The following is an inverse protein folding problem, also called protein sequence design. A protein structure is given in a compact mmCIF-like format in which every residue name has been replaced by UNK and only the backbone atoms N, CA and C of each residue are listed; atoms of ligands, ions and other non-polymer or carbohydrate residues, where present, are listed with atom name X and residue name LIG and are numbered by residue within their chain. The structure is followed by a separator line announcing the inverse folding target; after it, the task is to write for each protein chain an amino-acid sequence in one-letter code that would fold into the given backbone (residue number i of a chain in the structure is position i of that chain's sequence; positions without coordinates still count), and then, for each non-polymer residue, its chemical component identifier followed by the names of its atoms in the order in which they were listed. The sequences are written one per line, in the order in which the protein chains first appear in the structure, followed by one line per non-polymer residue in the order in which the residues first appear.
data_IF_154736486124
#
_entry.id   IF_154736486124
#
_cell.length_a   1.000
_cell.length_b   1.000
_cell.length_c   1.000
_cell.angle_alpha   90.00
_cell.angle_beta   90.00
_cell.angle_gamma   90.00
#
_symmetry.space_group_name_H-M   'P 1'
#
loop_
_entity.id
_entity.type
_entity.pdbx_description
1 polymer ?
#
# COMPACT_ATOMS: atom_id res chain seq x y z
N UNK A 1 -4.99 22.31 -10.97
CA UNK A 1 -4.99 20.70 -10.67
C UNK A 1 -5.31 19.99 -11.52
N UNK A 2 -5.04 18.59 -12.32
CA UNK A 2 -6.20 18.15 -13.30
C UNK A 2 -6.93 17.72 -12.11
N UNK A 3 -8.27 17.79 -12.61
CA UNK A 3 -9.20 17.37 -11.64
C UNK A 3 -10.02 15.87 -12.73
N UNK A 4 -9.01 15.52 -13.79
CA UNK A 4 -9.54 14.33 -14.69
C UNK A 4 -8.57 13.26 -14.78
N UNK A 5 -7.77 12.79 -13.98
CA UNK A 5 -6.73 12.03 -13.85
C UNK A 5 -7.65 10.79 -12.65
N UNK A 6 -8.58 9.77 -13.33
CA UNK A 6 -9.22 8.70 -12.55
C UNK A 6 -7.99 7.96 -11.62
N UNK A 7 -8.20 7.60 -10.52
CA UNK A 7 -7.09 6.95 -9.67
C UNK A 7 -6.58 5.47 -10.53
N UNK A 8 -5.93 5.25 -10.01
CA UNK A 8 -5.45 3.46 -10.70
C UNK A 8 -5.00 2.76 -9.52
N UNK A 9 -4.75 3.64 -7.87
CA UNK A 9 -4.49 3.02 -7.09
C UNK A 9 -5.16 3.69 -5.75
N UNK A 10 -5.98 2.66 -5.12
CA UNK A 10 -6.67 3.52 -3.72
C UNK A 10 -5.62 2.90 -2.67
N UNK A 11 -5.30 4.26 -1.72
CA UNK A 11 -4.79 4.02 -0.22
C UNK A 11 -5.29 4.27 0.80
N UNK A 12 -6.09 3.32 1.62
CA UNK A 12 -6.54 3.58 2.59
C UNK A 12 -6.27 3.12 3.66
N UNK A 13 -6.26 3.89 4.83
CA UNK A 13 -6.02 3.59 6.47
C UNK A 13 -7.24 3.61 7.49
N UNK A 14 -6.63 2.99 8.33
CA UNK A 14 -7.56 2.84 9.57
C UNK A 14 -7.54 4.40 10.54
N UNK A 15 -6.66 5.14 10.50
CA UNK A 15 -6.82 6.56 11.47
C UNK A 15 -5.99 7.74 10.72
N UNK A 16 -5.66 8.40 11.22
CA UNK A 16 -4.90 9.50 10.76
C UNK A 16 -3.44 9.04 11.28
N UNK A 17 -3.09 8.26 12.32
CA UNK A 17 -2.04 7.68 13.21
C UNK A 17 -1.56 6.61 12.43
N UNK A 18 -1.87 6.20 11.65
CA UNK A 18 -1.35 5.38 10.18
C UNK A 18 -1.00 6.15 9.31
N UNK A 19 -1.20 6.86 9.15
CA UNK A 19 -0.75 8.35 7.90
C UNK A 19 1.19 8.25 8.38
N UNK A 20 1.86 8.13 9.18
CA UNK A 20 2.65 8.44 9.11
C UNK A 20 3.22 7.26 8.54
N UNK A 21 3.20 6.07 9.23
CA UNK A 21 3.36 4.85 8.17
C UNK A 21 2.98 5.08 6.69
N UNK A 22 1.38 5.31 6.37
CA UNK A 22 1.23 5.34 4.73
C UNK A 22 1.50 5.78 3.61
N UNK A 23 1.86 7.37 4.41
CA UNK A 23 2.63 8.45 3.81
C UNK A 23 4.07 8.12 2.60
N UNK A 24 4.24 7.08 3.12
CA UNK A 24 5.59 6.70 2.15
C UNK A 24 5.14 5.83 1.19
N UNK A 25 3.60 5.13 0.77
CA UNK A 25 3.07 4.40 -0.14
C UNK A 25 2.81 5.69 -0.92
N UNK A 26 1.80 6.92 -0.72
CA UNK A 26 1.66 7.91 -1.13
C UNK A 26 2.81 8.55 -2.09
N UNK A 27 4.05 8.59 -1.37
CA UNK A 27 5.32 9.26 -1.81
C UNK A 27 5.57 8.79 -2.93
N UNK A 28 5.65 7.29 -3.31
CA UNK A 28 6.72 6.64 -3.74
C UNK A 28 4.91 6.69 -5.56
N UNK A 29 3.71 6.53 -5.24
CA UNK A 29 2.69 6.66 -5.94
C UNK A 29 3.26 7.85 -6.82
N UNK A 30 3.01 9.12 -6.36
CA UNK A 30 3.38 9.99 -6.45
C UNK A 30 4.88 10.72 -7.22
N UNK A 31 5.85 9.74 -6.89
CA UNK A 31 7.01 9.62 -7.36
C UNK A 31 7.29 8.96 -9.07
N UNK A 32 6.38 7.83 -9.06
CA UNK A 32 6.12 7.10 -10.37
C UNK A 32 4.83 7.97 -11.35
N UNK A 33 4.88 8.97 -10.94
CA UNK A 33 3.21 9.67 -11.21
C UNK A 33 2.01 8.84 -11.76
N UNK A 34 1.59 8.15 -10.47
CA UNK A 34 0.64 6.94 -10.34
C UNK A 34 -0.37 7.88 -9.98
N UNK A 35 -1.63 8.26 -11.21
CA UNK A 35 -3.05 8.67 -10.21
C UNK A 35 -3.60 7.89 -9.37
N UNK A 36 -3.59 8.65 -7.73
CA UNK A 36 -3.67 7.56 -6.93
C UNK A 36 -4.96 8.56 -6.15
N UNK A 37 -5.44 7.53 -5.24
CA UNK A 37 -6.31 8.42 -3.87
C UNK A 37 -5.56 8.22 -2.62
N UNK A 38 -5.77 8.85 -1.40
CA UNK A 38 -5.40 8.90 0.00
C UNK A 38 -6.60 8.97 0.82
N UNK A 39 -7.24 7.86 1.35
CA UNK A 39 -8.40 7.62 2.67
C UNK A 39 -8.45 7.25 3.85
N UNK A 40 -8.70 7.57 4.78
CA UNK A 40 -9.03 7.23 6.20
C UNK A 40 -10.02 6.53 6.28
N UNK A 41 -10.40 5.07 6.02
CA UNK A 41 -11.49 4.19 6.60
C UNK A 41 -11.38 3.15 6.89
N UNK A 42 -11.58 3.06 8.41
CA UNK A 42 -11.55 2.36 9.46
C UNK A 42 -12.76 0.60 9.18
N UNK A 43 -12.01 0.08 9.53
CA UNK A 43 -12.84 -1.19 9.28
C UNK A 43 -13.85 -1.50 10.19
N UNK A 44 -13.03 -0.99 11.81
CA UNK A 44 -14.49 -1.29 12.90
C UNK A 44 -15.26 0.01 13.13
N UNK A 45 -15.43 1.17 12.66
CA UNK A 45 -16.21 2.42 12.97
C UNK A 45 -16.51 2.85 11.67
N UNK A 46 -16.23 2.13 10.24
CA UNK A 46 -16.90 3.02 9.77
C UNK A 46 -16.88 1.62 8.56
N UNK A 47 -17.62 1.02 9.30
CA UNK A 47 -17.80 -0.88 7.97
C UNK A 47 -18.59 -0.55 7.08
N UNK A 48 -19.79 0.25 6.54
CA UNK A 48 -19.99 0.53 5.78
C UNK A 48 -19.81 1.38 4.79
N UNK A 49 -18.88 2.68 4.89
CA UNK A 49 -17.86 2.92 4.10
C UNK A 49 -16.87 1.99 3.54
N UNK A 50 -16.40 1.21 4.31
CA UNK A 50 -15.29 0.33 3.57
C UNK A 50 -15.98 -0.91 2.67
N UNK A 51 -17.30 -1.20 3.28
CA UNK A 51 -18.22 -2.16 2.26
C UNK A 51 -18.42 -1.25 0.70
N UNK A 52 -19.02 0.06 1.05
CA UNK A 52 -19.17 1.14 -0.39
C UNK A 52 -17.82 0.81 -0.65
N UNK A 53 -16.50 1.36 -0.40
CA UNK A 53 -15.52 1.66 -1.24
C UNK A 53 -14.67 0.16 -2.19
N UNK A 54 -14.47 -0.99 -1.06
CA UNK A 54 -14.23 -1.92 -1.51
C UNK A 54 -15.33 -2.34 -2.66
N UNK A 55 -16.85 -2.20 -2.77
CA UNK A 55 -17.47 -2.80 -3.81
C UNK A 55 -17.58 -2.34 -4.88
N UNK A 56 -17.25 -0.30 -4.96
CA UNK A 56 -17.39 -0.23 -5.76
C UNK A 56 -15.80 0.35 -6.51
N UNK A 57 -15.07 -0.46 -5.65
CA UNK A 57 -13.33 0.18 -6.53
C UNK A 57 -13.29 -0.14 -7.79
N UNK A 58 -13.33 -1.32 -8.50
CA UNK A 58 -13.32 -1.99 -9.88
C UNK A 58 -13.75 -0.90 -10.88
N UNK A 59 -15.49 -0.69 -10.21
CA UNK A 59 -16.31 -0.01 -11.10
C UNK A 59 -15.84 1.54 -11.18
N UNK A 60 -14.96 1.96 -10.24
CA UNK A 60 -14.57 3.81 -10.09
C UNK A 60 -13.32 3.28 -11.07
N UNK A 61 -12.49 2.10 -11.46
CA UNK A 61 -11.36 1.90 -12.54
C UNK A 61 -10.10 1.99 -11.38
N UNK A 62 -9.74 1.74 -10.41
CA UNK A 62 -9.25 1.25 -9.53
C UNK A 62 -8.37 -0.04 -10.15
N UNK A 63 -7.36 0.16 -9.78
CA UNK A 63 -6.88 -1.42 -10.31
C UNK A 63 -6.12 -2.39 -9.32
N UNK A 64 -5.24 -1.48 -8.06
CA UNK A 64 -4.84 -2.31 -6.76
C UNK A 64 -5.31 -1.13 -5.69
N UNK A 65 -5.66 -1.69 -4.73
CA UNK A 65 -5.76 -0.59 -2.96
C UNK A 65 -4.59 -1.68 -2.32
N UNK A 66 -4.10 -0.59 -1.72
CA UNK A 66 -3.03 -0.62 -0.73
C UNK A 66 -3.85 0.17 0.85
N UNK A 67 -3.89 -0.92 1.56
CA UNK A 67 -4.65 -0.89 3.22
C UNK A 67 -3.43 -1.23 4.36
N UNK A 68 -3.63 -0.11 4.69
CA UNK A 68 -2.45 0.09 6.15
C UNK A 68 -3.79 0.14 7.65
N UNK A 69 -3.27 -0.75 8.51
CA UNK A 69 -3.72 -0.87 9.61
C UNK A 69 -2.88 -1.52 10.85
N UNK A 70 -3.39 -1.15 12.17
CA UNK A 70 -2.66 -1.58 13.15
C UNK A 70 -3.28 -2.49 14.08
N UNK A 71 -2.63 -3.23 15.27
CA UNK A 71 -3.27 -4.08 16.15
C UNK A 71 -4.29 -4.87 15.59
N UNK A 72 -5.67 -5.31 15.52
CA UNK A 72 -6.48 -6.06 15.24
C UNK A 72 -6.89 -5.54 13.69
N UNK A 73 -5.72 -5.26 12.82
CA UNK A 73 -5.37 -5.06 11.38
C UNK A 73 -6.24 -5.42 10.68
N UNK A 74 -7.56 -5.34 10.74
CA UNK A 74 -9.18 -6.24 9.85
C UNK A 74 -9.13 -4.86 8.34
N UNK A 75 -8.68 -4.26 8.11
CA UNK A 75 -8.68 -3.66 7.10
C UNK A 75 -8.73 -3.61 5.89
N UNK A 76 -7.39 -4.74 5.80
CA UNK A 76 -6.87 -5.37 4.16
C UNK A 76 -7.60 -6.25 3.93
N UNK A 77 -8.22 -7.27 4.78
CA UNK A 77 -8.97 -8.55 4.60
C UNK A 77 -10.22 -8.47 4.25
N UNK A 78 -10.78 -7.61 5.02
CA UNK A 78 -12.28 -7.24 4.93
C UNK A 78 -12.37 -6.21 3.28
N UNK A 79 -11.53 -5.56 2.89
CA UNK A 79 -11.41 -4.84 1.96
C UNK A 79 -11.31 -5.72 0.69
N UNK A 80 -10.53 -6.98 1.06
CA UNK A 80 -10.52 -8.37 -0.28
C UNK A 80 -11.78 -9.03 -0.14
N UNK A 81 -11.96 -9.00 0.76
CA UNK A 81 -13.64 -10.10 0.97
C UNK A 81 -14.71 -9.41 -0.11
N UNK A 82 -14.10 -8.07 -0.45
CA UNK A 82 -15.51 -7.35 -1.10
C UNK A 82 -15.18 -6.98 -2.78
N UNK A 83 -13.82 -6.62 -3.11
CA UNK A 83 -13.06 -6.64 -4.31
C UNK A 83 -12.85 -7.82 -4.62
N UNK A 84 -13.01 -7.62 -6.05
CA UNK A 84 -12.00 -8.73 -6.88
C UNK A 84 -10.29 -8.21 -7.28
N UNK A 85 -10.22 -6.88 -6.96
CA UNK A 85 -8.98 -6.15 -7.35
C UNK A 85 -7.83 -6.65 -6.54
N UNK A 86 -6.82 -6.86 -6.89
CA UNK A 86 -5.75 -7.31 -5.51
C UNK A 86 -5.89 -6.09 -4.71
N UNK A 87 -5.91 -6.51 -3.59
CA UNK A 87 -5.75 -5.59 -1.76
C UNK A 87 -3.70 -6.33 -1.61
N UNK A 88 -3.20 -5.13 -1.02
CA UNK A 88 -1.59 -4.87 -0.96
C UNK A 88 -2.09 -4.37 0.91
N UNK A 89 -1.86 -5.50 1.46
CA UNK A 89 -1.65 -5.57 2.97
C UNK A 89 -0.87 -4.48 3.99
N UNK A 90 -0.23 -3.50 4.46
CA UNK A 90 0.53 -2.72 5.47
C UNK A 90 0.25 -3.11 6.41
N UNK A 91 1.04 -3.72 7.57
CA UNK A 91 0.86 -4.42 8.61
C UNK A 91 1.79 -2.82 9.09
N UNK A 92 0.88 -1.86 9.49
CA UNK A 92 0.73 -1.09 10.94
C UNK A 92 1.86 -0.80 12.50
N UNK A 93 3.04 -0.43 12.63
CA UNK A 93 3.79 -0.77 13.67
C UNK A 93 2.84 -0.76 15.08
N UNK A 94 2.30 -1.46 16.00
CA UNK A 94 1.63 -1.71 17.26
C UNK A 94 2.53 -1.03 18.07
N UNK A 95 1.97 -0.53 19.00
CA UNK A 95 2.68 -0.31 20.92
C UNK A 95 3.31 -1.19 21.39
N UNK A 96 2.75 -1.92 21.76
CA UNK A 96 3.27 -3.45 22.29
C UNK A 96 3.94 -4.96 21.95
N UNK A 97 3.09 -4.47 20.61
CA UNK A 97 3.53 -6.36 19.88
C UNK A 97 4.93 -5.52 18.62
N UNK A 98 4.81 -4.24 18.56
CA UNK A 98 5.85 -3.63 17.28
C UNK A 98 5.28 -4.71 16.00
N UNK A 99 4.42 -4.35 15.93
CA UNK A 99 3.53 -4.81 14.35
C UNK A 99 3.01 -6.43 14.77
N UNK A 100 3.50 -7.34 15.18
CA UNK A 100 3.03 -8.54 15.31
C UNK A 100 1.82 -8.31 14.65
N UNK A 101 1.15 -8.15 16.09
CA UNK A 101 -0.19 -8.90 15.63
C UNK A 101 -0.54 -7.99 14.58
N UNK A 102 -0.42 -6.74 14.08
CA UNK A 102 -1.09 -6.21 12.61
C UNK A 102 -0.52 -7.27 11.53
N UNK A 103 1.15 -7.85 11.55
CA UNK A 103 0.90 -8.81 10.97
C UNK A 103 0.21 -9.95 10.43
N UNK A 104 0.06 -10.71 11.78
CA UNK A 104 -0.62 -11.69 11.53
C UNK A 104 -2.49 -11.45 11.34
N UNK A 105 -2.77 -10.49 11.84
CA UNK A 105 -3.98 -9.96 11.18
C UNK A 105 -3.97 -10.07 9.95
N UNK A 106 -3.17 -9.46 9.21
CA UNK A 106 -3.39 -9.07 7.85
C UNK A 106 -2.72 -10.69 6.82
N UNK A 107 -1.87 -11.17 7.07
CA UNK A 107 -1.27 -12.33 6.59
C UNK A 107 -1.52 -13.45 6.53
N UNK A 108 -2.21 -13.74 7.79
CA UNK A 108 -2.99 -15.32 8.18
C UNK A 108 -4.61 -15.38 7.34
N UNK A 109 -4.68 -14.38 6.36
CA UNK A 109 -6.15 -14.59 5.62
C UNK A 109 -5.97 -16.17 5.45
N UNK A 110 -7.29 -16.96 5.72
CA UNK A 110 -7.57 -18.44 5.08
C UNK A 110 -7.58 -18.29 3.66
N UNK A 111 -7.37 -19.41 3.10
CA UNK A 111 -7.81 -19.89 1.39
C UNK A 111 -8.95 -19.56 0.61
N UNK A 112 -8.88 -18.71 -0.16
CA UNK A 112 -10.19 -18.15 -0.69
C UNK A 112 -10.23 -16.57 -1.05
N UNK A 113 -9.32 -16.00 -0.01
CA UNK A 113 -9.80 -14.11 -0.23
C UNK A 113 -8.00 -13.65 0.22
N UNK A 114 -7.37 -13.67 -1.15
CA UNK A 114 -6.22 -13.33 -0.93
C UNK A 114 -5.90 -12.08 -0.14
N UNK A 115 -4.45 -11.40 0.33
CA UNK A 115 -3.99 -10.18 1.08
C UNK A 115 -2.55 -10.38 0.73
N UNK A 116 -1.93 -9.62 -0.21
CA UNK A 116 -0.47 -9.67 -0.53
C UNK A 116 -0.35 -8.99 0.47
N UNK A 117 0.37 -9.30 1.50
CA UNK A 117 0.93 -8.54 2.64
C UNK A 117 2.71 -8.36 2.56
N UNK A 118 2.87 -7.32 3.19
CA UNK A 118 4.44 -6.32 3.19
C UNK A 118 4.86 -6.46 4.06
N UNK A 119 6.06 -6.05 4.87
CA UNK A 119 6.57 -5.50 5.72
C UNK A 119 5.88 -4.78 6.69
N UNK A 120 6.42 -4.83 8.20
CA UNK A 120 5.89 -4.07 9.02
C UNK A 120 6.02 -2.78 8.68
N UNK A 121 5.31 -1.29 9.07
CA UNK A 121 6.02 -0.05 8.90
C UNK A 121 6.29 0.12 7.73
N UNK A 122 7.20 1.32 7.51
CA UNK A 122 7.50 2.37 6.47
C UNK A 122 8.52 1.52 5.24
N UNK A 123 8.64 0.45 5.86
CA UNK A 123 9.63 0.02 4.47
C UNK A 123 7.98 -1.04 3.55
N UNK A 124 7.16 -1.58 4.93
CA UNK A 124 5.83 -1.97 3.97
C UNK A 124 5.13 -0.89 2.97
N UNK A 125 4.68 -0.04 3.63
CA UNK A 125 4.39 1.43 3.06
C UNK A 125 5.00 1.73 1.58
N UNK A 126 6.52 1.65 1.59
CA UNK A 126 6.97 1.88 0.27
C UNK A 126 7.04 0.68 -0.48
N UNK A 127 7.01 -0.78 -0.29
CA UNK A 127 7.13 -1.90 -0.98
C UNK A 127 6.06 -2.07 -1.83
N UNK A 128 4.83 -1.70 -0.79
CA UNK A 128 3.39 -1.94 -1.35
C UNK A 128 2.86 -1.26 -3.05
N UNK A 129 3.70 0.38 -2.37
CA UNK A 129 3.75 1.26 -4.01
C UNK A 129 4.29 0.56 -4.66
N UNK A 130 5.21 0.31 -4.53
CA UNK A 130 6.29 -0.25 -5.76
C UNK A 130 5.69 -1.52 -6.42
N UNK A 131 5.07 -2.29 -5.42
CA UNK A 131 4.65 -3.75 -5.89
C UNK A 131 3.32 -3.13 -6.78
N UNK A 132 2.28 -1.97 -6.26
CA UNK A 132 1.59 -1.91 -6.91
C UNK A 132 1.84 -1.37 -8.22
N UNK A 133 2.99 -0.41 -8.35
CA UNK A 133 3.74 -0.06 -9.90
C UNK A 133 3.77 -1.27 -10.82
N UNK A 134 4.94 -2.65 -10.00
CA UNK A 134 5.12 -3.54 -10.92
C UNK A 134 3.98 -4.49 -11.17
N UNK A 135 2.41 -4.48 -10.81
CA UNK A 135 1.40 -4.82 -11.49
C UNK A 135 0.82 -3.74 -12.59
N UNK A 136 0.87 -2.47 -12.10
CA UNK A 136 0.67 -1.85 -13.31
C UNK A 136 1.47 -1.62 -14.37
N UNK A 137 2.72 -1.78 -14.40
CA UNK A 137 3.61 -2.02 -15.49
C UNK A 137 3.66 -2.69 -16.45
N UNK A 138 2.86 -4.20 -15.90
CA UNK A 138 2.32 -5.28 -16.77
C UNK A 138 1.77 -4.62 -18.21
N UNK A 139 0.70 -3.21 -18.11
CA UNK A 139 0.49 -3.06 -19.06
C UNK A 139 0.60 -1.65 -19.42
N UNK A 140 1.33 -1.16 -19.00
CA UNK A 140 2.33 0.50 -19.08
C UNK A 140 3.69 0.16 -19.52
N UNK A 141 4.21 0.45 -21.18
CA UNK A 141 5.25 0.04 -21.29
C UNK A 141 6.24 1.30 -20.42
N UNK A 142 5.66 2.52 -20.46
CA UNK A 142 6.54 3.67 -20.44
C UNK A 142 6.57 3.68 -18.66
N UNK A 143 5.65 3.28 -17.93
CA UNK A 143 5.63 2.53 -16.18
C UNK A 143 6.45 1.53 -15.86
N UNK A 144 6.96 0.50 -16.95
CA UNK A 144 7.43 -0.48 -16.50
C UNK A 144 9.25 0.44 -17.44
N UNK A 145 9.26 1.10 -17.95
CA UNK A 145 10.61 1.69 -18.30
C UNK A 145 10.87 2.82 -17.18
N UNK A 146 9.87 3.48 -16.12
CA UNK A 146 10.09 4.34 -15.11
C UNK A 146 10.89 3.24 -13.96
N UNK A 147 9.84 1.97 -13.85
CA UNK A 147 10.47 1.37 -13.07
C UNK A 147 11.88 0.55 -13.08
N UNK A 148 12.32 0.17 -13.97
CA UNK A 148 13.47 -0.43 -14.39
C UNK A 148 14.75 0.52 -14.21
N UNK A 149 14.13 2.04 -14.35
CA UNK A 149 15.48 2.98 -14.17
C UNK A 149 15.51 3.37 -12.78
N UNK A 150 14.46 3.38 -12.56
CA UNK A 150 14.13 3.99 -10.56
C UNK A 150 15.21 2.48 -9.96
N UNK A 151 15.19 1.36 -10.31
CA UNK A 151 16.03 0.15 -9.64
C UNK A 151 16.95 -0.11 -10.09
N UNK A 152 17.34 0.50 -11.05
CA UNK A 152 19.03 1.04 -11.73
C UNK A 152 19.59 1.79 -11.24
N UNK A 153 18.76 2.95 -10.90
CA UNK A 153 19.67 4.18 -9.65
C UNK A 153 19.51 3.86 -8.38
N UNK A 154 19.04 2.45 -8.28
CA UNK A 154 18.72 2.25 -6.85
C UNK A 154 19.71 0.80 -6.31
N UNK A 155 20.24 0.75 -7.72
CA UNK A 155 21.10 -0.17 -7.72
C UNK A 155 22.98 0.51 -7.16
N UNK A 156 22.54 1.93 -8.52
CA UNK A 156 23.83 2.21 -8.39
C UNK A 156 24.25 3.25 -7.37
N UNK A 157 23.30 3.70 -6.01
CA UNK A 157 23.13 4.61 -5.22
C UNK A 157 23.93 3.23 -3.92
N UNK A 158 23.99 2.27 -4.14
CA UNK A 158 24.85 1.36 -2.80
C UNK A 158 26.07 2.35 -3.14
N UNK A 159 26.84 2.41 -2.06
CA UNK A 159 28.03 2.90 -1.66
C UNK A 159 29.10 1.56 -1.74
N UNK A 160 30.71 1.45 -2.13
CA UNK A 160 31.18 -0.15 -1.99
C UNK A 160 31.31 -0.02 -0.33
N UNK A 161 31.31 0.64 0.69
CA UNK A 161 31.81 0.47 1.79
C UNK A 161 31.00 1.10 2.64
N UNK A 162 30.85 0.99 3.86
CA UNK A 162 29.97 1.87 5.12
C UNK A 162 31.07 3.23 5.64
N UNK A 163 30.75 4.28 6.11
CA UNK A 163 31.25 5.12 5.83
C UNK A 163 31.25 5.34 7.35
N UNK A 164 32.35 4.96 8.31
CA UNK A 164 32.73 5.35 9.95
C UNK A 164 32.88 7.15 9.97
N UNK A 165 32.15 7.31 10.82
CA UNK A 165 31.75 8.69 11.73
C UNK A 165 32.85 9.06 12.07
N UNK A 166 33.70 9.62 12.46
CA UNK A 166 34.78 9.92 13.74
C UNK A 166 33.86 10.70 14.73
N UNK A 167 34.32 10.02 15.96
CA UNK A 167 33.73 10.20 17.15
C UNK A 167 34.00 11.98 17.53
#
# INVERSE_FOLDING_TARGET
MDQNTQPKVGIIMGSQSDWETMRHADLILTEFEIPHETLIVSAHRTPDRLAEYAKSAADRGLSVIIAGAGGAAHLPGMCAAWTRLPVLGVPVESRALKGMDSLLSIVQMPGGVPVGTLAIGASGAKNAALLATSVLALHDPALAARLDAWRALQTASVANAPVTENE
#
